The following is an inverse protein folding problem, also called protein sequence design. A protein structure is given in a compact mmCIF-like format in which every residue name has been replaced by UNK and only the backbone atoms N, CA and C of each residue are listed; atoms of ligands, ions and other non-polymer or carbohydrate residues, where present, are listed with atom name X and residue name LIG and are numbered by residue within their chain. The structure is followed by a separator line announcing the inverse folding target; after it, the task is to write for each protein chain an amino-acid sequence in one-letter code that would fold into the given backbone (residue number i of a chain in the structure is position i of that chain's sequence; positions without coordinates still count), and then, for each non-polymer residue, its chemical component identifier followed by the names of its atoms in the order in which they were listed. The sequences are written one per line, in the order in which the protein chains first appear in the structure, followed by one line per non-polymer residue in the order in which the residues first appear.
data_IF_823011991058
#
_entry.id   IF_823011991058
#
_cell.length_a   1.000
_cell.length_b   1.000
_cell.length_c   1.000
_cell.angle_alpha   90.00
_cell.angle_beta   90.00
_cell.angle_gamma   90.00
#
_symmetry.space_group_name_H-M   'P 1'
#
loop_
_entity.id
_entity.type
_entity.pdbx_description
1 polymer ?
#
# COMPACT_ATOMS: atom_id res chain seq x y z
N UNK A 1 -14.15 1.58 -13.42
CA UNK A 1 -13.01 0.64 -12.75
C UNK A 1 -12.32 1.85 -12.60
N UNK A 2 -12.48 1.69 -10.77
CA UNK A 2 -11.19 2.45 -9.94
C UNK A 2 -10.14 2.69 -10.34
N UNK A 3 -8.95 1.43 -10.35
CA UNK A 3 -7.98 1.58 -11.47
C UNK A 3 -7.34 2.27 -12.72
N UNK A 4 -8.50 1.96 -13.32
CA UNK A 4 -7.99 2.97 -14.40
C UNK A 4 -8.43 4.35 -14.35
N UNK A 5 -9.39 4.88 -13.64
CA UNK A 5 -9.58 5.98 -13.11
C UNK A 5 -8.33 6.86 -12.01
N UNK A 6 -7.51 5.94 -11.50
CA UNK A 6 -6.72 6.80 -10.84
C UNK A 6 -5.56 6.31 -11.60
N UNK A 7 -4.95 5.58 -12.63
CA UNK A 7 -4.01 5.70 -14.00
C UNK A 7 -4.15 6.84 -14.47
N UNK A 8 -5.32 7.19 -15.31
CA UNK A 8 -5.96 8.07 -15.94
C UNK A 8 -5.47 9.71 -15.44
N UNK A 9 -5.72 10.01 -14.05
CA UNK A 9 -5.42 10.66 -13.00
C UNK A 9 -4.08 11.26 -12.89
N UNK A 10 -3.22 10.42 -13.27
CA UNK A 10 -1.98 10.76 -13.18
C UNK A 10 -1.47 11.55 -14.27
N UNK A 11 -0.82 12.74 -14.06
CA UNK A 11 -0.52 14.01 -15.50
C UNK A 11 0.61 13.45 -16.31
N UNK A 12 1.85 12.57 -15.83
CA UNK A 12 2.76 12.07 -16.45
C UNK A 12 2.48 11.07 -17.41
N UNK A 13 2.49 10.88 -18.61
CA UNK A 13 2.13 9.64 -19.61
C UNK A 13 3.23 8.85 -19.45
N UNK A 14 4.35 9.23 -18.43
CA UNK A 14 5.13 8.10 -18.89
C UNK A 14 5.11 7.60 -17.55
N UNK A 15 4.81 7.78 -16.81
CA UNK A 15 4.24 7.10 -15.22
C UNK A 15 2.97 6.42 -15.53
N UNK A 16 2.00 6.80 -16.43
CA UNK A 16 0.96 5.89 -16.77
C UNK A 16 1.19 4.75 -17.46
N UNK A 17 2.00 4.93 -18.40
CA UNK A 17 2.74 3.71 -19.68
C UNK A 17 3.47 2.98 -18.72
N UNK A 18 4.22 3.21 -18.04
CA UNK A 18 4.96 1.98 -16.54
C UNK A 18 3.77 1.44 -16.12
N UNK A 19 2.59 2.24 -15.61
CA UNK A 19 1.72 1.27 -14.67
C UNK A 19 0.44 0.45 -15.46
N UNK A 20 1.08 0.50 -16.58
CA UNK A 20 0.28 -0.34 -17.27
C UNK A 20 0.66 -1.76 -17.27
N UNK A 21 1.94 -1.87 -16.98
CA UNK A 21 2.44 -3.37 -17.01
C UNK A 21 3.44 -3.48 -15.96
N UNK A 22 2.78 -3.28 -14.90
CA UNK A 22 3.32 -3.44 -13.62
C UNK A 22 2.89 -2.81 -12.03
N UNK A 23 1.48 -3.20 -12.50
CA UNK A 23 0.45 -2.83 -11.36
C UNK A 23 -0.21 -4.03 -10.67
N UNK A 24 0.26 -4.37 -9.55
CA UNK A 24 -0.86 -5.79 -8.60
C UNK A 24 -1.49 -5.06 -7.74
N UNK A 25 -2.76 -5.31 -7.70
CA UNK A 25 -3.63 -5.49 -6.84
C UNK A 25 -3.85 -6.63 -5.98
N UNK A 26 -3.24 -6.50 -4.37
CA UNK A 26 -4.14 -7.85 -3.93
C UNK A 26 -4.55 -7.86 -2.20
N UNK A 27 -4.42 -8.86 -1.73
CA UNK A 27 -5.44 -8.48 0.02
C UNK A 27 -6.45 -8.24 0.29
N UNK A 28 -7.18 -7.35 0.98
CA UNK A 28 -8.21 -7.40 1.40
C UNK A 28 -9.24 -6.95 0.15
N UNK A 29 -8.66 -5.41 -0.67
CA UNK A 29 -9.49 -5.34 -1.48
C UNK A 29 -10.15 -6.26 -2.42
N UNK A 30 -9.11 -7.85 -2.81
CA UNK A 30 -9.90 -8.56 -3.88
C UNK A 30 -10.75 -9.30 -3.27
N UNK A 31 -10.01 -9.68 -1.89
CA UNK A 31 -11.44 -10.23 -0.77
C UNK A 31 -12.81 -9.86 -1.22
N UNK A 32 -13.12 -8.12 -0.58
CA UNK A 32 -14.23 -7.41 -0.01
C UNK A 32 -14.57 -7.55 -1.80
N UNK A 33 -14.16 -7.30 -2.83
CA UNK A 33 -14.53 -7.65 -4.03
C UNK A 33 -15.05 -9.33 -4.05
N UNK A 34 -14.70 -10.12 -4.10
CA UNK A 34 -15.03 -11.53 -3.82
C UNK A 34 -16.44 -11.68 -3.26
N UNK A 35 -16.44 -11.19 -1.99
CA UNK A 35 -17.38 -11.35 -1.04
C UNK A 35 -18.73 -10.45 -1.48
N UNK A 36 -18.71 -9.53 -1.73
CA UNK A 36 -19.74 -8.21 -2.10
C UNK A 36 -19.44 -7.22 -0.93
N UNK A 37 -18.57 -6.84 -0.54
CA UNK A 37 -18.15 -6.37 1.43
C UNK A 37 -18.01 -5.26 0.45
N UNK A 38 -18.05 -4.27 1.66
CA UNK A 38 -17.67 -2.77 1.46
C UNK A 38 -16.21 -2.50 1.16
N UNK A 39 -15.64 -2.22 0.17
CA UNK A 39 -14.15 -1.69 0.38
C UNK A 39 -13.65 -0.84 0.74
N UNK A 40 -12.69 -1.21 2.01
CA UNK A 40 -11.90 0.18 2.48
C UNK A 40 -10.82 0.92 1.31
N UNK A 41 -9.93 0.13 1.17
CA UNK A 41 -9.02 0.36 0.23
C UNK A 41 -8.03 -0.38 -0.93
N UNK A 42 -7.63 0.48 -1.97
CA UNK A 42 -7.03 -1.11 -2.77
C UNK A 42 -5.16 -0.65 -2.43
N UNK A 43 -5.11 -1.46 -2.10
CA UNK A 43 -3.35 -1.53 -1.69
C UNK A 43 -2.89 -2.35 -3.44
N UNK A 44 -2.22 -1.35 -3.54
CA UNK A 44 -1.33 -1.02 -4.88
C UNK A 44 -0.08 -1.63 -4.90
N UNK A 45 0.66 -2.49 -5.46
CA UNK A 45 1.94 -2.70 -5.35
C UNK A 45 2.15 -2.57 -6.77
N UNK A 46 3.62 -2.76 -7.04
CA UNK A 46 4.20 -2.65 -8.11
C UNK A 46 5.18 -4.29 -8.78
N UNK A 47 5.38 -4.35 -9.89
CA UNK A 47 5.84 -5.91 -10.27
C UNK A 47 7.49 -5.27 -10.17
N UNK A 48 8.07 -4.22 -10.55
CA UNK A 48 9.15 -3.82 -10.61
C UNK A 48 9.79 -2.87 -10.13
N UNK A 49 10.93 -3.00 -9.35
CA UNK A 49 11.83 -1.98 -8.67
C UNK A 49 11.41 -0.48 -9.06
N UNK A 50 11.55 -0.58 -10.59
CA UNK A 50 11.82 0.99 -11.03
C UNK A 50 10.44 1.96 -11.27
N UNK A 51 9.26 0.77 -10.96
CA UNK A 51 7.83 1.29 -11.36
C UNK A 51 7.57 1.81 -9.92
N UNK A 52 7.73 0.87 -8.60
CA UNK A 52 7.69 1.33 -7.70
C UNK A 52 8.44 2.34 -7.21
N UNK A 53 9.61 2.72 -7.22
CA UNK A 53 10.55 4.05 -7.08
C UNK A 53 10.13 5.43 -8.07
N UNK A 54 9.62 5.26 -9.38
CA UNK A 54 8.71 5.95 -10.08
C UNK A 54 7.82 6.93 -9.60
N UNK A 55 6.77 5.83 -9.24
CA UNK A 55 5.23 6.15 -8.83
C UNK A 55 5.92 6.63 -7.01
N UNK A 56 6.52 6.28 -6.21
CA UNK A 56 6.95 6.88 -5.11
C UNK A 56 7.48 8.02 -5.10
N UNK A 57 8.42 8.33 -6.50
CA UNK A 57 8.74 9.70 -6.46
C UNK A 57 8.12 10.46 -7.04
N UNK A 58 6.81 10.07 -7.76
CA UNK A 58 5.58 11.50 -8.18
C UNK A 58 4.74 11.70 -6.65
N UNK A 59 4.16 10.91 -6.25
CA UNK A 59 3.69 11.02 -5.16
C UNK A 59 4.21 12.13 -3.87
N UNK A 60 5.65 11.49 -4.16
CA UNK A 60 6.16 12.18 -2.95
C UNK A 60 6.44 13.59 -3.65
N UNK A 61 6.85 14.14 -4.50
CA UNK A 61 6.96 15.04 -5.02
C UNK A 61 5.52 15.79 -5.06
N UNK A 62 4.40 15.59 -5.47
CA UNK A 62 3.44 16.09 -4.67
C UNK A 62 3.31 16.44 -3.55
N UNK A 63 3.53 15.78 -2.67
CA UNK A 63 3.20 16.17 -1.29
C UNK A 63 4.25 16.88 -1.14
N UNK A 64 5.05 17.58 -1.40
CA UNK A 64 6.55 18.41 -1.14
C UNK A 64 5.83 19.82 -1.59
N UNK A 65 4.78 19.66 -2.38
CA UNK A 65 4.13 20.86 -3.26
C UNK A 65 3.75 21.33 -2.39
N UNK A 66 2.92 20.25 -1.91
CA UNK A 66 1.64 20.85 -0.61
C UNK A 66 2.20 21.15 0.69
N UNK A 67 3.26 20.68 1.22
CA UNK A 67 3.90 20.70 2.41
C UNK A 67 5.21 21.36 2.52
N UNK A 68 5.81 22.29 1.95
CA UNK A 68 6.79 22.55 2.42
C UNK A 68 7.96 22.67 3.37
N UNK A 69 7.11 22.54 4.13
CA UNK A 69 7.89 22.99 5.53
C UNK A 69 8.02 21.57 6.25
N UNK A 70 7.74 20.46 5.83
CA UNK A 70 8.10 18.79 6.30
C UNK A 70 8.19 18.42 4.71
N UNK A 71 9.04 18.07 4.05
CA UNK A 71 9.54 17.79 3.04
C UNK A 71 9.88 15.96 3.51
N UNK A 72 9.41 15.16 2.27
CA UNK A 72 10.20 14.02 2.27
C UNK A 72 10.44 13.60 1.15
N UNK A 73 11.90 12.30 1.87
CA UNK A 73 12.42 11.75 0.35
C UNK A 73 12.34 10.63 0.18
N UNK A 74 12.25 10.26 -1.04
CA UNK A 74 12.08 8.75 -1.07
C UNK A 74 14.10 8.04 -1.20
N UNK A 75 13.80 6.97 -0.64
CA UNK A 75 15.35 6.52 -0.47
C UNK A 75 14.81 5.51 -1.06
N UNK A 76 15.95 4.32 -1.42
CA UNK A 76 16.26 3.43 -2.11
C UNK A 76 17.88 2.96 -1.57
N UNK A 77 17.58 1.87 -0.74
CA UNK A 77 19.00 0.94 -0.14
C UNK A 77 19.54 0.05 -1.40
N UNK A 78 20.66 0.59 -1.98
CA UNK A 78 21.54 -0.26 -2.83
C UNK A 78 21.42 -1.72 -2.39
N UNK A 79 21.73 -1.69 -1.37
CA UNK A 79 22.29 -3.41 -0.94
C UNK A 79 21.28 -4.44 -0.84
N UNK A 80 19.64 -3.83 -0.13
CA UNK A 80 18.88 -4.55 -0.06
C UNK A 80 17.50 -4.57 -1.27
N UNK A 81 17.60 -3.47 -1.92
CA UNK A 81 16.82 -2.66 -2.90
C UNK A 81 15.01 -2.52 -2.10
N UNK A 82 15.29 -2.55 -0.53
CA UNK A 82 14.12 -2.12 -0.20
C UNK A 82 13.77 -0.26 -0.42
N UNK A 83 12.83 0.17 -0.62
CA UNK A 83 12.44 1.57 -0.66
C UNK A 83 11.70 1.73 0.10
N UNK A 84 11.76 2.94 0.43
CA UNK A 84 11.68 3.85 1.88
C UNK A 84 11.41 5.28 1.90
N UNK A 85 9.98 5.60 2.40
CA UNK A 85 10.12 7.36 2.64
C UNK A 85 10.47 7.90 3.95
N UNK A 86 11.32 8.98 3.81
CA UNK A 86 11.57 9.79 5.54
C UNK A 86 11.61 10.77 5.23
N UNK A 87 11.11 11.86 6.32
CA UNK A 87 11.15 13.02 6.56
C UNK A 87 12.54 13.57 6.74
N UNK A 88 12.61 14.32 5.89
CA UNK A 88 14.38 14.97 5.97
C UNK A 88 14.26 16.33 7.33
N UNK A 89 14.47 15.95 8.39
CA UNK A 89 14.49 16.83 9.54
C UNK A 89 15.75 17.85 9.26
N UNK A 90 15.47 19.40 9.29
CA UNK A 90 16.86 20.01 9.43
C UNK A 90 17.74 20.39 10.69
N UNK A 91 18.53 19.22 10.77
CA UNK A 91 20.09 19.29 11.72
C UNK A 91 19.39 18.34 12.75
N UNK A 92 20.05 16.98 12.70
CA UNK A 92 20.87 16.31 13.47
C UNK A 92 20.99 15.03 12.57
N UNK A 93 22.38 14.97 12.73
CA UNK A 93 23.07 13.80 11.64
C UNK A 93 22.83 13.25 13.03
N UNK A 94 22.36 12.07 12.98
CA UNK A 94 21.89 10.56 14.18
C UNK A 94 22.47 9.11 13.47
N UNK A 95 23.66 8.69 13.23
CA UNK A 95 23.84 7.84 12.47
C UNK A 95 23.33 6.08 13.13
N UNK A 96 22.08 6.07 14.20
CA UNK A 96 22.13 5.15 15.07
C UNK A 96 20.39 4.77 14.81
N UNK A 97 19.79 5.28 14.22
CA UNK A 97 18.77 4.74 13.29
C UNK A 97 17.76 3.71 12.98
N UNK A 98 18.76 2.56 12.81
CA UNK A 98 18.52 1.16 11.99
C UNK A 98 17.74 0.12 12.42
N UNK A 99 16.94 0.73 14.21
CA UNK A 99 16.13 0.05 14.55
C UNK A 99 14.77 0.13 15.41
N UNK A 100 14.71 1.63 14.90
CA UNK A 100 13.05 2.50 15.21
C UNK A 100 12.52 2.53 14.78
N UNK A 101 12.94 2.34 13.21
CA UNK A 101 11.76 2.55 12.56
C UNK A 101 10.71 1.58 12.24
N UNK A 102 11.31 -0.06 12.17
CA UNK A 102 9.79 -0.91 12.21
C UNK A 102 8.94 -1.39 13.06
N UNK A 103 9.16 -0.23 14.39
CA UNK A 103 8.06 -0.28 15.50
C UNK A 103 6.66 0.83 15.17
N UNK A 104 6.71 1.72 14.63
CA UNK A 104 6.18 2.96 13.94
C UNK A 104 5.01 2.31 13.29
N UNK A 105 5.11 0.92 12.81
CA UNK A 105 4.10 0.81 11.60
C UNK A 105 2.77 0.33 11.98
N UNK A 106 1.55 0.87 12.03
CA UNK A 106 0.58 0.26 11.81
C UNK A 106 -0.61 -0.03 12.91
N UNK A 107 0.09 1.35 14.09
CA UNK A 107 -1.56 1.40 14.28
C UNK A 107 -2.76 2.32 13.84
N UNK A 108 -3.53 1.43 13.43
CA UNK A 108 -4.71 0.87 12.62
C UNK A 108 -5.46 1.95 13.47
N UNK A 109 -5.63 2.65 14.44
CA UNK A 109 -6.27 2.97 15.03
C UNK A 109 -6.00 5.08 14.69
N UNK A 110 -5.20 5.12 14.33
CA UNK A 110 -4.21 6.25 14.05
C UNK A 110 -5.33 6.82 12.13
N UNK A 111 -5.28 5.86 11.49
CA UNK A 111 -6.42 6.00 10.50
C UNK A 111 -7.75 6.57 10.49
N UNK A 112 -8.75 5.74 11.39
CA UNK A 112 -10.01 6.57 12.16
C UNK A 112 -10.32 7.74 12.51
N UNK A 113 -8.53 7.88 13.26
CA UNK A 113 -8.77 9.28 14.48
C UNK A 113 -8.62 10.63 13.12
N UNK A 114 -7.73 10.53 12.07
CA UNK A 114 -7.53 11.23 11.60
C UNK A 114 -8.93 11.95 9.98
N UNK A 115 -9.37 10.54 10.05
CA UNK A 115 -10.72 10.58 9.09
C UNK A 115 -11.40 11.84 9.17
N UNK A 116 -11.81 11.92 10.81
CA UNK A 116 -12.98 12.93 11.13
C UNK A 116 -12.00 13.82 10.60
N UNK A 117 -11.18 14.22 11.23
CA UNK A 117 -10.67 16.17 11.12
C UNK A 117 -10.75 16.75 10.14
N UNK A 118 -10.49 15.83 8.56
CA UNK A 118 -10.21 16.30 7.27
C UNK A 118 -11.17 16.39 6.13
N UNK A 119 -12.44 15.85 6.70
CA UNK A 119 -13.88 15.85 5.66
C UNK A 119 -14.33 17.39 5.35
N UNK A 120 -13.73 18.42 6.07
CA UNK A 120 -14.32 19.49 5.69
C UNK A 120 -13.75 20.71 4.53
N UNK A 121 -12.65 19.75 3.80
CA UNK A 121 -11.96 20.80 2.98
C UNK A 121 -12.52 20.38 1.18
N UNK A 122 -13.48 21.19 1.13
CA UNK A 122 -13.88 21.61 -0.69
C UNK A 122 -13.34 20.50 -1.81
N UNK A 123 -13.94 20.37 -2.84
CA UNK A 123 -13.67 20.43 -4.11
C UNK A 123 -12.58 19.87 -4.33
N UNK A 124 -11.77 18.90 -3.91
CA UNK A 124 -9.89 18.79 -4.22
C UNK A 124 -9.79 17.89 -5.31
N UNK A 125 -8.87 17.71 -6.33
CA UNK A 125 -7.83 16.21 -6.79
C UNK A 125 -8.15 15.11 -6.37
N UNK A 126 -8.76 14.86 -7.11
CA UNK A 126 -8.25 12.39 -6.91
C UNK A 126 -7.10 12.44 -6.83
N UNK A 127 -7.28 11.26 -6.00
CA UNK A 127 -5.76 10.26 -5.89
C UNK A 127 -4.97 11.76 -5.48
N UNK A 128 -5.07 12.81 -4.42
CA UNK A 128 -3.69 13.77 -3.72
C UNK A 128 -2.90 12.56 -3.03
N UNK A 129 -2.17 12.77 -3.09
CA UNK A 129 -1.45 12.18 -1.54
C UNK A 129 -2.05 12.88 -0.08
N UNK A 130 -2.63 11.60 0.89
CA UNK A 130 -3.48 12.59 2.02
C UNK A 130 -2.21 12.27 3.25
N UNK A 131 -1.42 11.07 3.31
CA UNK A 131 -0.80 10.41 4.47
C UNK A 131 0.50 9.74 3.88
N UNK A 132 1.57 10.02 4.14
CA UNK A 132 2.94 9.16 3.65
C UNK A 132 3.75 8.59 5.36
N UNK A 133 3.85 7.16 4.89
CA UNK A 133 4.53 6.76 5.80
C UNK A 133 6.04 6.03 5.12
N UNK A 134 7.04 5.19 6.25
CA UNK A 134 7.89 4.94 4.99
C UNK A 134 7.67 3.33 4.27
N UNK A 135 6.60 3.04 4.53
CA UNK A 135 6.19 1.78 3.74
C UNK A 135 4.83 1.94 2.85
N UNK A 136 3.91 3.24 2.99
CA UNK A 136 3.38 3.39 2.40
C UNK A 136 2.53 4.92 1.60
N UNK A 137 2.05 4.84 0.86
CA UNK A 137 1.53 6.26 0.45
C UNK A 137 0.42 6.29 0.49
N UNK A 138 -0.79 6.75 1.37
CA UNK A 138 -1.98 6.70 1.40
C UNK A 138 -2.54 7.78 0.11
N UNK A 139 -3.77 7.76 -0.75
CA UNK A 139 -4.41 8.75 -1.61
C UNK A 139 -5.63 9.11 -0.96
N UNK A 140 -6.29 9.80 -1.27
CA UNK A 140 -7.70 10.25 -1.51
C UNK A 140 -8.00 8.94 -2.21
N UNK A 141 -9.41 8.93 -2.03
CA UNK A 141 -10.43 7.97 -2.92
C UNK A 141 -10.06 6.60 -2.58
N UNK A 142 -9.60 6.55 -1.12
CA UNK A 142 -9.56 4.79 -0.47
C UNK A 142 -8.03 4.05 -2.01
N UNK A 143 -6.53 4.41 -2.30
CA UNK A 143 -5.96 4.24 -3.20
C UNK A 143 -4.64 3.93 -1.63
N UNK A 144 -4.18 2.93 -1.71
CA UNK A 144 -2.47 2.91 -0.99
C UNK A 144 -1.80 2.36 -1.41
N UNK A 145 -0.71 3.28 -2.15
CA UNK A 145 0.52 2.20 -2.72
C UNK A 145 1.46 1.77 -1.48
N UNK A 146 2.00 0.89 -1.77
CA UNK A 146 2.68 0.12 -0.97
C UNK A 146 4.09 -0.22 -1.73
N UNK A 147 4.78 0.85 -0.81
CA UNK A 147 6.49 0.79 -1.39
C UNK A 147 7.25 -0.56 -0.81
N UNK A 148 7.47 -0.56 0.21
CA UNK A 148 7.51 -1.80 1.00
C UNK A 148 8.28 -3.12 -0.46
N UNK A 149 6.93 -3.43 -0.43
CA UNK A 149 7.83 -4.53 -1.16
C UNK A 149 7.24 -4.57 -3.11
N UNK A 150 7.87 -4.72 -3.56
CA UNK A 150 7.77 -5.04 -5.43
C UNK A 150 8.16 -6.50 -5.42
N UNK A 151 8.12 -6.57 -6.88
CA UNK A 151 8.25 -7.98 -7.31
C UNK A 151 6.86 -8.90 -8.21
N UNK A 152 7.13 -10.16 -8.68
CA UNK A 152 6.20 -10.82 -8.92
C UNK A 152 5.09 -11.00 -7.52
N UNK A 153 3.93 -11.55 -7.98
CA UNK A 153 2.64 -11.79 -6.75
C UNK A 153 2.61 -12.72 -6.25
N UNK A 154 3.72 -13.59 -6.68
CA UNK A 154 4.41 -15.33 -5.41
C UNK A 154 5.27 -14.41 -4.61
N UNK A 155 6.05 -13.24 -4.79
CA UNK A 155 7.13 -12.54 -4.03
C UNK A 155 6.49 -11.54 -3.15
N UNK A 156 5.85 -11.14 -3.55
CA UNK A 156 4.82 -10.49 -2.69
C UNK A 156 4.12 -10.93 -1.93
N UNK A 157 3.14 -11.74 -2.35
CA UNK A 157 2.40 -12.84 -0.76
C UNK A 157 3.21 -13.65 -0.24
N UNK A 158 4.74 -13.77 -0.32
CA UNK A 158 5.74 -14.36 1.11
C UNK A 158 5.85 -13.31 1.90
N UNK A 159 5.29 -12.20 1.79
CA UNK A 159 5.31 -11.50 3.22
C UNK A 159 4.07 -11.66 3.46
N UNK A 160 2.94 -11.78 2.97
CA UNK A 160 1.29 -12.18 3.85
C UNK A 160 1.19 -13.07 4.86
N UNK A 161 0.66 -12.84 5.75
CA UNK A 161 0.04 -13.73 7.22
C UNK A 161 -0.91 -14.55 7.05
N UNK A 162 -2.06 -14.14 6.10
CA UNK A 162 -3.11 -14.64 6.05
C UNK A 162 -3.36 -15.27 4.75
N UNK A 163 -3.82 -17.09 4.53
CA UNK A 163 -4.25 -17.58 3.06
C UNK A 163 -5.55 -16.55 1.96
N UNK A 164 -6.29 -16.23 3.10
CA UNK A 164 -7.47 -15.55 2.05
C UNK A 164 -7.37 -14.19 1.40
N UNK A 165 -5.91 -13.68 2.23
CA UNK A 165 -4.94 -12.49 1.54
C UNK A 165 -4.59 -12.42 -0.07
N UNK A 166 -4.08 -14.03 -0.50
CA UNK A 166 -3.24 -14.11 -1.40
C UNK A 166 -4.23 -14.31 -2.70
N UNK A 167 -5.49 -13.66 -2.98
CA UNK A 167 -5.76 -13.15 -4.09
C UNK A 167 -5.33 -12.13 -5.05
N UNK A 168 -5.04 -11.85 -6.19
CA UNK A 168 -4.60 -10.95 -6.55
C UNK A 168 -4.89 -10.54 -7.78
N UNK A 169 -4.88 -9.30 -8.53
CA UNK A 169 -4.95 -9.07 -9.74
C UNK A 169 -3.96 -8.11 -10.56
N UNK A 170 -3.32 -8.63 -11.31
CA UNK A 170 -2.45 -8.13 -12.53
C UNK A 170 -2.52 -7.31 -13.49
N UNK A 171 -1.98 -6.06 -14.34
CA UNK A 171 -2.58 -5.21 -15.00
C UNK A 171 -1.96 -5.27 -16.55
N UNK A 172 -0.91 -5.98 -16.38
CA UNK A 172 -0.08 -6.71 -17.52
C UNK A 172 -0.89 -7.76 -18.51
N UNK A 173 -1.43 -8.66 -17.90
CA UNK A 173 -1.90 -9.61 -18.30
C UNK A 173 -3.72 -9.67 -17.94
N UNK A 174 -3.95 -8.72 -17.10
CA UNK A 174 -5.46 -8.12 -16.57
C UNK A 174 -6.10 -9.42 -16.44
N UNK A 175 -5.01 -10.55 -15.76
CA UNK A 175 -5.92 -12.06 -15.10
C UNK A 175 -5.96 -11.51 -13.39
N UNK A 176 -6.69 -12.34 -13.01
CA UNK A 176 -6.94 -13.24 -12.02
C UNK A 176 -6.39 -13.84 -11.25
N UNK A 177 -5.65 -13.70 -10.28
CA UNK A 177 -4.90 -15.41 -9.56
C UNK A 177 -5.48 -15.42 -8.17
N UNK A 178 -5.89 -16.40 -8.07
CA UNK A 178 -7.11 -17.20 -7.18
C UNK A 178 -7.21 -18.33 -6.79
N UNK A 179 -5.77 -18.45 -5.87
CA UNK A 179 -5.77 -19.46 -5.48
C UNK A 179 -6.44 -20.49 -4.75
N UNK A 180 -6.31 -22.09 -5.14
CA UNK A 180 -7.97 -22.74 -4.84
C UNK A 180 -7.90 -22.56 -3.17
N UNK A 181 -6.85 -22.53 -2.23
CA UNK A 181 -7.02 -22.53 -0.79
C UNK A 181 -7.37 -21.13 -0.35
N UNK A 182 -7.04 -20.45 -0.94
CA UNK A 182 -7.27 -18.57 -0.45
C UNK A 182 -9.07 -18.39 -1.00
N UNK A 183 -9.29 -19.53 -2.17
CA UNK A 183 -11.44 -19.06 -2.08
C UNK A 183 -10.94 -19.87 -0.92
N UNK A 184 -11.14 -21.00 -0.57
CA UNK A 184 -11.62 -22.07 0.46
C UNK A 184 -11.57 -21.04 1.36
N UNK A 185 -10.90 -20.09 1.74
CA UNK A 185 -10.58 -19.60 3.14
C UNK A 185 -11.87 -18.47 3.37
N UNK A 186 -11.81 -17.97 2.13
CA UNK A 186 -12.43 -16.83 2.24
C UNK A 186 -14.52 -17.07 1.95
N UNK A 187 -14.18 -18.04 1.23
CA UNK A 187 -15.90 -18.70 1.24
C UNK A 187 -16.34 -19.57 2.87
N UNK A 188 -15.36 -20.31 3.34
CA UNK A 188 -15.42 -20.90 4.74
C UNK A 188 -15.21 -20.10 5.87
N UNK A 189 -14.94 -18.44 5.25
CA UNK A 189 -14.54 -17.59 6.54
C UNK A 189 -13.31 -18.32 7.69
N UNK A 190 -12.52 -18.92 7.38
CA UNK A 190 -11.47 -19.59 7.65
C UNK A 190 -10.16 -18.18 7.40
N UNK A 191 -9.56 -17.81 8.79
CA UNK A 191 -8.24 -17.23 8.91
C UNK A 191 -7.33 -18.29 9.23
N UNK A 192 -6.29 -18.69 7.97
CA UNK A 192 -5.73 -19.45 7.49
C UNK A 192 -4.11 -19.05 7.99
N UNK A 193 -3.31 -18.81 8.92
CA UNK A 193 -1.74 -18.17 9.41
C UNK A 193 -0.99 -19.01 8.38
N UNK A 194 -0.05 -18.42 8.05
CA UNK A 194 1.29 -18.96 7.06
C UNK A 194 2.42 -18.61 7.67
N UNK A 195 2.32 -17.87 8.33
CA UNK A 195 3.74 -16.91 9.17
C UNK A 195 3.76 -16.05 9.03
N UNK A 196 4.55 -15.01 9.75
CA UNK A 196 4.46 -13.46 9.85
C UNK A 196 6.31 -13.26 10.21
N UNK A 197 7.18 -12.37 10.01
CA UNK A 197 8.00 -11.67 9.75
C UNK A 197 7.40 -10.57 11.34
N UNK A 198 6.64 -10.57 11.58
CA UNK A 198 5.87 -9.06 12.24
C UNK A 198 4.52 -10.24 12.97
N UNK A 199 5.05 -10.94 13.55
CA UNK A 199 3.69 -11.33 14.16
C UNK A 199 2.74 -10.97 15.05
N UNK A 200 3.32 -9.71 16.26
CA UNK A 200 2.40 -8.56 16.63
C UNK A 200 1.55 -7.95 15.72
N UNK A 201 1.57 -7.63 14.21
CA UNK A 201 1.00 -6.80 13.61
C UNK A 201 -0.16 -8.14 12.86
N UNK A 202 0.49 -9.19 13.17
CA UNK A 202 -0.80 -10.21 12.42
C UNK A 202 -1.85 -10.64 13.80
N UNK A 203 -1.37 -10.33 14.95
CA UNK A 203 -2.70 -10.19 16.02
C UNK A 203 -3.46 -9.45 15.73
N UNK A 204 -2.86 -8.16 15.56
CA UNK A 204 -3.55 -7.11 15.26
C UNK A 204 -4.64 -7.26 13.90
N UNK A 205 -4.20 -7.77 12.85
CA UNK A 205 -4.83 -8.14 11.60
C UNK A 205 -6.20 -9.48 12.31
N UNK A 206 -5.62 -10.18 12.74
CA UNK A 206 -6.76 -11.25 13.29
C UNK A 206 -7.91 -10.69 14.15
N UNK A 207 -7.93 -9.68 14.62
CA UNK A 207 -8.94 -8.77 15.50
C UNK A 207 -9.58 -8.40 14.45
N UNK A 208 -8.97 -7.52 13.71
CA UNK A 208 -9.83 -6.69 12.57
C UNK A 208 -10.31 -7.75 11.43
N UNK A 209 -10.17 -9.20 11.09
CA UNK A 209 -10.58 -10.21 10.48
C UNK A 209 -11.81 -10.34 11.58
N UNK A 210 -12.09 -10.47 12.61
CA UNK A 210 -12.77 -11.31 12.97
C UNK A 210 -14.07 -10.24 13.72
N UNK A 211 -13.74 -9.04 13.68
CA UNK A 211 -14.84 -7.41 13.67
C UNK A 211 -14.95 -7.60 12.45
N UNK A 212 -15.04 -7.86 10.96
CA UNK A 212 -15.31 -8.00 10.59
C UNK A 212 -16.48 -9.45 9.86
N UNK A 213 -15.80 -10.08 10.33
CA UNK A 213 -17.18 -11.45 10.20
C UNK A 213 -16.22 -12.16 9.12
#
# INVERSE_FOLDING_TARGET
NKLRDWISNIDNENIRNILKDNVIVTGGAIVSLLTGEELHDYDIYFRTKEACLTVATYYVEKWNEMHPDKPVSVRCDDKTGKIDCFVSSKGIADEDEENVSDISYNFASTEEEIDESLEQETEKEKYRPRFITSNAITLTDKVQIVIRFYGEVDEIHKNYDFVHCTCAWSSWDNELFLPEKALECIINKELYYIGSKYPLCSIVRTRKYIERG
#
